data_IF_104293952242
#
_entry.id   IF_104293952242
#
_cell.length_a   1.000
_cell.length_b   1.000
_cell.length_c   1.000
_cell.angle_alpha   90.00
_cell.angle_beta   90.00
_cell.angle_gamma   90.00
#
_symmetry.space_group_name_H-M   'P 1'
#
loop_
_entity.id
_entity.type
_entity.pdbx_description
1 polymer ?
#
# COMPACT_ATOMS: atom_id res chain seq x y z
N UNK A 1 11.24 -58.81 19.01
CA UNK A 1 10.57 -57.79 18.58
C UNK A 1 11.20 -56.29 19.09
N UNK A 2 12.26 -55.88 18.20
CA UNK A 2 12.85 -55.18 17.74
C UNK A 2 13.22 -54.10 16.49
N UNK A 3 11.79 -54.05 15.92
CA UNK A 3 12.00 -53.30 14.81
C UNK A 3 10.86 -51.95 15.13
N UNK A 4 9.85 -51.43 15.98
CA UNK A 4 9.30 -50.66 16.34
C UNK A 4 10.05 -49.64 16.56
N UNK A 5 11.31 -49.62 17.25
CA UNK A 5 11.92 -48.37 17.98
C UNK A 5 12.24 -47.24 17.60
N UNK A 6 12.71 -47.75 16.18
CA UNK A 6 13.43 -46.40 14.89
C UNK A 6 12.70 -45.71 14.46
N UNK A 7 11.39 -45.83 14.35
CA UNK A 7 10.81 -44.38 13.31
C UNK A 7 9.98 -43.47 14.60
N UNK A 8 10.46 -43.60 15.96
CA UNK A 8 10.15 -42.24 17.04
C UNK A 8 11.48 -41.01 16.69
N UNK A 9 12.26 -41.48 16.13
CA UNK A 9 13.26 -40.46 16.57
C UNK A 9 13.98 -39.38 14.70
N UNK A 10 12.82 -39.37 14.18
CA UNK A 10 12.73 -38.22 13.29
C UNK A 10 12.05 -37.44 13.41
N UNK A 11 11.48 -36.94 14.62
CA UNK A 11 10.53 -35.80 15.06
C UNK A 11 10.94 -34.51 15.60
N UNK A 12 12.55 -35.05 15.61
CA UNK A 12 13.45 -34.24 16.20
C UNK A 12 15.03 -33.52 15.40
N UNK A 13 14.09 -32.35 14.80
CA UNK A 13 15.44 -31.24 14.27
C UNK A 13 14.35 -30.77 12.78
N UNK A 14 13.35 -29.76 12.78
CA UNK A 14 13.02 -29.25 12.18
C UNK A 14 13.10 -27.70 12.86
N UNK A 15 14.24 -26.86 13.60
CA UNK A 15 14.29 -25.74 13.70
C UNK A 15 14.05 -25.01 12.21
N UNK A 16 12.58 -24.24 11.94
CA UNK A 16 12.45 -23.52 11.30
C UNK A 16 13.07 -22.58 11.04
N UNK A 17 13.94 -22.03 10.10
CA UNK A 17 14.37 -20.44 10.47
C UNK A 17 13.49 -19.51 11.03
N UNK A 18 13.40 -19.11 11.93
CA UNK A 18 12.68 -18.20 12.40
C UNK A 18 12.50 -16.86 11.33
N UNK A 19 12.38 -16.27 10.05
CA UNK A 19 12.09 -15.50 9.76
C UNK A 19 11.84 -14.37 10.30
N UNK A 20 12.74 -14.09 11.78
CA UNK A 20 12.53 -12.75 11.95
C UNK A 20 12.47 -11.81 10.58
N UNK A 21 11.76 -11.13 10.07
CA UNK A 21 11.96 -10.11 9.01
C UNK A 21 11.67 -8.61 10.12
N UNK A 22 13.40 -9.08 11.10
CA UNK A 22 13.53 -7.62 11.60
C UNK A 22 13.71 -6.63 10.07
N UNK A 23 12.38 -5.97 9.90
CA UNK A 23 12.22 -4.82 9.35
C UNK A 23 12.84 -4.13 10.45
N UNK A 24 14.03 -3.46 9.95
CA UNK A 24 14.29 -2.67 10.41
C UNK A 24 13.87 -1.28 10.12
N UNK A 25 13.24 -0.85 11.45
CA UNK A 25 12.04 0.41 11.98
C UNK A 25 13.63 0.98 11.87
N UNK A 26 14.41 1.53 10.75
CA UNK A 26 14.58 2.62 10.66
C UNK A 26 14.19 4.11 11.01
N UNK A 27 13.87 4.49 12.19
CA UNK A 27 12.96 5.30 12.27
C UNK A 27 13.52 6.31 11.84
N UNK A 28 12.67 6.78 10.68
CA UNK A 28 13.36 7.86 9.61
C UNK A 28 12.85 9.35 10.28
N UNK A 29 13.75 9.93 10.58
CA UNK A 29 14.50 11.28 11.06
C UNK A 29 12.86 11.91 10.46
N UNK A 30 11.43 12.40 10.93
CA UNK A 30 10.48 12.90 10.86
C UNK A 30 10.34 13.75 9.65
N UNK A 31 10.01 12.55 8.48
CA UNK A 31 10.35 13.06 7.02
C UNK A 31 8.62 13.38 6.54
N UNK A 32 8.65 14.32 5.79
CA UNK A 32 7.19 14.39 5.51
C UNK A 32 6.84 13.27 4.69
N UNK A 33 5.40 12.45 4.85
CA UNK A 33 4.94 11.78 4.62
C UNK A 33 3.73 11.34 3.41
N UNK A 34 3.91 11.19 2.19
CA UNK A 34 2.38 11.06 1.55
C UNK A 34 1.59 9.50 2.21
N UNK A 35 0.38 9.94 2.25
CA UNK A 35 -0.35 8.50 2.23
C UNK A 35 -1.14 8.64 1.02
N UNK A 36 -1.76 7.42 1.21
CA UNK A 36 -2.69 7.01 -0.10
C UNK A 36 -3.38 5.52 0.49
N UNK A 37 -4.52 5.47 0.01
CA UNK A 37 -5.14 4.08 0.08
C UNK A 37 -5.68 3.29 -1.23
N UNK A 38 -4.83 1.91 -0.76
CA UNK A 38 -5.53 1.17 -2.04
C UNK A 38 -6.61 0.55 -2.16
N UNK A 39 -7.85 0.86 -2.47
CA UNK A 39 -9.12 0.26 -2.36
C UNK A 39 -9.63 -1.04 -3.66
N UNK A 40 -9.53 -1.91 -3.04
CA UNK A 40 -9.90 -2.93 -3.80
C UNK A 40 -11.75 -3.42 -3.75
N UNK A 41 -12.74 -3.21 -4.70
CA UNK A 41 -13.96 -3.36 -5.07
C UNK A 41 -14.40 -4.64 -5.32
N UNK A 42 -15.00 -5.25 -5.14
CA UNK A 42 -15.50 -6.37 -5.50
C UNK A 42 -15.35 -7.77 -5.00
N UNK A 43 -15.61 -8.67 -5.28
CA UNK A 43 -15.03 -10.33 -4.98
C UNK A 43 -13.54 -10.32 -4.70
N UNK A 44 -13.04 -10.81 -3.74
CA UNK A 44 -11.63 -10.58 -2.90
C UNK A 44 -10.88 -10.96 -4.13
N UNK A 45 -10.28 -9.78 -4.26
CA UNK A 45 -9.03 -9.31 -4.97
C UNK A 45 -9.29 -8.99 -6.53
N UNK A 46 -10.09 -8.04 -6.57
CA UNK A 46 -10.26 -7.88 -8.09
C UNK A 46 -10.70 -6.13 -7.95
N UNK A 47 -10.29 -5.67 -8.84
CA UNK A 47 -10.29 -3.76 -9.19
C UNK A 47 -9.62 -2.85 -8.18
N UNK A 48 -8.49 -2.77 -8.33
CA UNK A 48 -7.61 -2.03 -7.32
C UNK A 48 -7.24 -1.11 -7.87
N UNK A 49 -7.53 0.22 -7.21
CA UNK A 49 -7.55 1.98 -7.31
C UNK A 49 -6.61 2.72 -6.27
N UNK A 50 -6.07 3.41 -6.54
CA UNK A 50 -5.54 4.30 -5.62
C UNK A 50 -6.13 5.68 -4.94
N UNK A 51 -6.51 5.98 -4.14
CA UNK A 51 -7.38 7.07 -3.51
C UNK A 51 -6.37 7.90 -2.64
N UNK A 52 -6.25 9.31 -3.09
CA UNK A 52 -5.02 10.02 -2.32
C UNK A 52 -5.91 10.95 -1.41
N UNK A 53 -7.20 10.84 -1.14
CA UNK A 53 -7.72 11.59 -0.58
C UNK A 53 -8.45 13.13 -1.33
N UNK A 54 -7.80 13.04 -2.21
CA UNK A 54 -8.16 14.08 -3.61
C UNK A 54 -9.48 14.32 -3.79
N UNK A 55 -10.21 13.24 -3.86
CA UNK A 55 -11.64 13.13 -4.27
C UNK A 55 -12.35 13.76 -3.24
N UNK A 56 -12.29 14.31 -1.92
CA UNK A 56 -13.07 14.64 -0.72
C UNK A 56 -12.64 15.83 -1.05
N UNK A 57 -11.35 16.91 -2.01
CA UNK A 57 -11.02 18.18 -2.20
C UNK A 57 -12.00 18.49 -3.35
N UNK A 58 -12.09 17.82 -4.45
CA UNK A 58 -12.94 18.30 -5.75
C UNK A 58 -14.21 18.87 -5.68
N UNK A 59 -15.14 18.45 -4.61
CA UNK A 59 -16.45 18.55 -4.01
C UNK A 59 -16.41 20.10 -3.45
N UNK A 60 -15.46 20.50 -3.05
CA UNK A 60 -15.46 22.04 -2.41
C UNK A 60 -14.61 22.63 -2.99
N UNK A 61 -13.90 22.36 -4.02
CA UNK A 61 -12.92 23.68 -4.80
C UNK A 61 -13.31 23.84 -5.68
N UNK A 62 -14.63 23.31 -6.37
CA UNK A 62 -15.38 24.00 -7.44
C UNK A 62 -16.24 25.58 -7.20
N UNK A 63 -15.98 25.37 -5.89
CA UNK A 63 -16.53 26.90 -5.92
C UNK A 63 -15.54 27.91 -4.73
N UNK A 64 -14.38 28.04 -5.52
CA UNK A 64 -13.19 28.91 -5.18
C UNK A 64 -12.95 29.73 -6.08
N UNK A 65 -13.28 31.15 -6.25
CA UNK A 65 -12.90 31.83 -7.42
C UNK A 65 -10.80 32.57 -6.49
N UNK A 66 -10.01 32.13 -7.55
CA UNK A 66 -9.06 32.72 -7.13
C UNK A 66 -8.66 33.31 -5.79
N UNK A 67 -7.57 32.12 -5.77
CA UNK A 67 -6.03 32.40 -5.46
C UNK A 67 -5.74 32.38 -4.08
N UNK A 68 -5.38 32.35 -2.84
CA UNK A 68 -4.55 32.95 -1.75
C UNK A 68 -3.78 31.72 -0.66
N UNK A 69 -3.22 31.07 -1.68
CA UNK A 69 -2.13 30.23 -1.11
C UNK A 69 -0.86 29.67 -1.84
N UNK A 70 0.69 30.96 -1.13
CA UNK A 70 1.52 30.32 -2.16
C UNK A 70 2.10 29.26 -2.44
N UNK A 71 1.39 28.41 -2.67
CA UNK A 71 2.07 27.04 -3.78
C UNK A 71 2.29 27.34 -4.59
N UNK A 72 3.31 27.06 -5.96
CA UNK A 72 3.54 27.17 -7.10
C UNK A 72 2.71 26.18 -7.26
N UNK A 73 1.35 26.97 -8.85
CA UNK A 73 0.45 26.30 -8.98
C UNK A 73 1.11 24.87 -9.97
N UNK A 74 2.37 25.12 -10.64
CA UNK A 74 3.03 23.87 -11.43
C UNK A 74 3.56 23.01 -10.61
N UNK A 75 3.89 22.81 -9.75
CA UNK A 75 4.45 21.56 -8.61
C UNK A 75 3.11 20.58 -7.78
N UNK A 76 2.04 21.35 -8.04
CA UNK A 76 1.11 20.32 -7.52
C UNK A 76 0.04 19.93 -8.41
N UNK A 77 0.29 20.23 -9.86
CA UNK A 77 0.08 19.83 -10.93
C UNK A 77 0.87 18.54 -11.71
N UNK A 78 2.44 18.54 -11.56
CA UNK A 78 3.21 17.84 -11.55
C UNK A 78 3.08 16.92 -10.55
N UNK A 79 2.72 16.71 -9.37
CA UNK A 79 3.03 15.59 -8.86
C UNK A 79 1.21 15.05 -8.68
N UNK A 80 -0.05 15.77 -9.24
CA UNK A 80 -1.08 14.96 -9.73
C UNK A 80 -0.75 14.56 -10.75
N UNK A 81 -0.20 14.53 -12.32
CA UNK A 81 0.48 13.80 -12.85
C UNK A 81 0.93 12.68 -12.75
N UNK A 82 1.96 12.29 -12.01
CA UNK A 82 2.49 10.78 -11.40
C UNK A 82 1.48 10.60 -10.54
N UNK A 83 0.56 10.83 -9.90
CA UNK A 83 -0.13 10.33 -9.10
C UNK A 83 -0.91 9.09 -9.82
N UNK A 84 -1.74 10.24 -10.88
CA UNK A 84 -2.72 9.88 -11.94
C UNK A 84 -2.36 8.78 -12.64
N UNK A 85 -0.73 8.52 -13.37
CA UNK A 85 -0.65 7.61 -14.15
C UNK A 85 -0.24 6.47 -13.15
N UNK A 86 0.53 6.57 -12.17
CA UNK A 86 0.35 5.64 -11.21
C UNK A 86 -0.97 4.91 -10.66
N UNK A 87 -2.28 5.58 -10.96
CA UNK A 87 -3.02 5.31 -10.35
C UNK A 87 -3.55 3.87 -11.74
N UNK A 88 -3.50 4.69 -12.81
CA UNK A 88 -3.58 4.08 -14.32
C UNK A 88 -2.95 2.53 -14.65
N UNK A 89 -2.09 2.67 -13.68
CA UNK A 89 -1.16 1.07 -13.61
C UNK A 89 -1.54 0.58 -12.71
N UNK A 90 -1.97 0.83 -11.77
CA UNK A 90 -2.79 0.15 -10.93
C UNK A 90 -4.09 -0.54 -11.34
N UNK A 91 -4.92 -0.19 -11.82
CA UNK A 91 -6.25 -0.29 -12.24
C UNK A 91 -6.02 -1.22 -13.38
N UNK A 92 -4.93 -1.53 -14.13
CA UNK A 92 -4.64 -2.04 -15.27
C UNK A 92 -4.03 -3.63 -14.11
N UNK A 93 -3.68 -3.79 -13.58
CA UNK A 93 -3.35 -4.86 -12.37
C UNK A 93 -4.46 -5.94 -12.08
N UNK A 94 -5.56 -5.16 -11.90
CA UNK A 94 -6.68 -5.90 -11.62
C UNK A 94 -6.71 -6.34 -10.07
N UNK A 95 -5.74 -6.25 -9.43
CA UNK A 95 -5.21 -7.51 -8.06
C UNK A 95 -4.47 -6.67 -7.40
N UNK A 96 -4.76 -6.24 -5.96
CA UNK A 96 -4.72 -5.86 -4.77
C UNK A 96 -3.15 -6.24 -4.58
N UNK A 97 -2.70 -7.52 -4.47
CA UNK A 97 -1.70 -8.08 -4.43
C UNK A 97 -0.23 -7.12 -5.61
N UNK A 98 -0.64 -7.76 -6.90
CA UNK A 98 0.12 -7.04 -7.43
C UNK A 98 0.27 -5.74 -7.58
N UNK A 99 -0.74 -4.99 -7.19
CA UNK A 99 -0.83 -3.54 -7.32
C UNK A 99 0.42 -3.27 -6.06
N UNK A 100 -0.37 -4.01 -4.70
CA UNK A 100 1.17 -3.41 -3.51
C UNK A 100 2.30 -3.71 -3.89
N UNK A 101 2.84 -5.11 -4.65
CA UNK A 101 4.41 -5.71 -5.04
C UNK A 101 4.63 -4.47 -5.96
N UNK A 102 4.14 -3.59 -7.15
CA UNK A 102 3.97 -2.68 -8.03
C UNK A 102 4.79 -1.73 -6.92
N UNK A 103 3.75 -1.14 -6.01
CA UNK A 103 4.01 0.04 -5.55
C UNK A 103 5.19 -0.11 -4.33
N UNK A 104 5.31 -1.01 -4.19
CA UNK A 104 6.73 -1.49 -2.92
C UNK A 104 7.83 -1.16 -3.80
N UNK A 105 7.74 -1.63 -5.17
CA UNK A 105 9.01 -1.37 -6.30
C UNK A 105 9.59 0.30 -6.75
N UNK A 106 8.54 1.09 -6.53
CA UNK A 106 7.96 2.81 -6.27
C UNK A 106 8.09 3.36 -5.07
N UNK A 107 9.04 2.62 -4.38
CA UNK A 107 8.90 3.17 -2.62
C UNK A 107 7.68 3.44 -1.68
N UNK A 108 6.50 2.61 -2.15
CA UNK A 108 5.46 2.74 -1.15
C UNK A 108 5.48 1.96 -0.11
N UNK A 109 5.41 2.11 1.48
CA UNK A 109 5.49 1.34 1.98
C UNK A 109 3.86 1.05 2.74
N UNK A 110 3.64 0.00 2.90
CA UNK A 110 2.96 -0.76 3.51
C UNK A 110 2.25 -0.51 5.17
N UNK A 111 1.26 -0.01 5.54
CA UNK A 111 1.28 0.17 6.79
C UNK A 111 0.17 -0.91 7.70
N UNK A 112 -1.24 -1.08 6.91
CA UNK A 112 -2.34 -1.72 7.13
C UNK A 112 -2.94 -2.11 6.27
N UNK A 113 -4.36 -2.76 6.72
CA UNK A 113 -5.64 -3.06 6.24
C UNK A 113 -6.69 -2.82 6.91
N UNK A 114 -7.86 -2.34 6.69
CA UNK A 114 -8.94 -2.37 7.12
C UNK A 114 -10.23 -2.69 6.02
N UNK A 115 -11.11 -3.14 6.59
CA UNK A 115 -12.21 -3.44 5.76
C UNK A 115 -13.62 -2.66 5.63
N UNK A 116 -14.29 -1.53 5.18
CA UNK A 116 -15.56 -1.50 5.16
C UNK A 116 -16.71 -2.84 5.27
N UNK A 117 -16.45 -3.71 4.16
CA UNK A 117 -17.39 -4.71 4.22
C UNK A 117 -16.41 -5.68 3.49
N UNK A 118 -17.15 -7.09 4.08
CA UNK A 118 -17.15 -7.94 2.55
C UNK A 118 -16.25 -8.19 1.10
N UNK A 119 -16.63 -6.99 0.80
CA UNK A 119 -16.37 -6.72 -0.69
C UNK A 119 -15.45 -5.56 -0.82
N UNK A 120 -14.87 -4.66 0.03
CA UNK A 120 -14.57 -3.38 0.21
C UNK A 120 -13.31 -3.47 0.99
N UNK A 121 -11.96 -3.78 0.73
CA UNK A 121 -10.94 -3.81 1.70
C UNK A 121 -9.60 -2.39 1.33
N UNK A 122 -9.42 -1.80 2.39
CA UNK A 122 -8.84 -0.82 1.66
C UNK A 122 -7.17 -1.11 2.46
N UNK A 123 -6.26 -1.06 1.92
CA UNK A 123 -4.93 -0.80 2.16
C UNK A 123 -4.55 0.46 2.14
N UNK A 124 -3.50 0.77 3.83
CA UNK A 124 -3.03 1.84 3.81
C UNK A 124 -1.49 2.20 3.05
N UNK A 125 -1.00 3.08 2.98
CA UNK A 125 0.46 3.02 2.32
C UNK A 125 0.57 4.18 2.44
N UNK A 126 2.18 4.15 2.57
CA UNK A 126 2.52 5.67 2.23
C UNK A 126 3.77 5.44 1.57
N UNK A 127 4.53 6.85 1.10
CA UNK A 127 6.02 6.95 0.38
C UNK A 127 6.42 8.18 1.28
N UNK A 128 8.02 7.90 1.60
CA UNK A 128 8.45 9.25 1.89
C UNK A 128 8.43 10.12 0.42
N UNK A 129 8.34 11.54 0.82
CA UNK A 129 8.09 12.91 -0.07
C UNK A 129 10.16 13.78 0.21
N UNK A 130 10.39 13.37 -0.81
CA UNK A 130 10.91 14.05 -1.55
C UNK A 130 12.00 15.54 -0.84
#
# INVERSE_FOLDING_TARGET
MLKHFLLALLFAAATLPTLAQAVAETNPAAGQYQYCNLVSNGSPGRNAELDYGQHAKIKTSQTEPDGVYGMPKTALASRNAELEALNAVVKKLDSPMLALNYLANHGWEYLGVTSLSPSVVIYVIRRRTP
#
